data_IF_385260695026
#
_entry.id   IF_385260695026
#
_cell.length_a   1.000
_cell.length_b   1.000
_cell.length_c   1.000
_cell.angle_alpha   90.00
_cell.angle_beta   90.00
_cell.angle_gamma   90.00
#
_symmetry.space_group_name_H-M   'P 1'
#
loop_
_entity.id
_entity.type
_entity.pdbx_description
1 polymer ?
#
# COMPACT_ATOMS: atom_id res chain seq x y z
N UNK A 1 6.54 -15.96 -17.26
CA UNK A 1 6.43 -14.59 -16.63
C UNK A 1 6.93 -13.64 -17.45
N UNK A 2 6.80 -12.04 -17.42
CA UNK A 2 7.68 -11.14 -18.06
C UNK A 2 7.15 -10.26 -17.17
N UNK A 3 8.74 -9.21 -16.47
CA UNK A 3 8.43 -7.91 -15.44
C UNK A 3 8.41 -6.88 -16.37
N UNK A 4 8.21 -6.38 -15.94
CA UNK A 4 8.49 -4.66 -16.46
C UNK A 4 8.28 -3.69 -15.69
N UNK A 5 9.10 -2.69 -15.55
CA UNK A 5 9.56 -1.41 -14.80
C UNK A 5 8.14 -0.70 -15.76
N UNK A 6 7.06 0.22 -14.58
CA UNK A 6 6.26 0.83 -14.72
C UNK A 6 6.63 1.91 -15.55
N UNK A 7 6.01 2.43 -16.53
CA UNK A 7 6.51 3.92 -17.48
C UNK A 7 5.45 4.96 -17.01
N UNK A 8 5.35 6.14 -16.91
CA UNK A 8 4.20 7.43 -17.03
C UNK A 8 3.52 6.84 -18.06
N UNK A 9 2.86 6.29 -19.44
CA UNK A 9 2.38 5.45 -20.67
C UNK A 9 1.79 4.55 -19.84
N UNK A 10 2.09 3.76 -18.59
CA UNK A 10 1.63 2.65 -18.32
C UNK A 10 0.06 3.30 -16.81
N UNK A 11 0.25 4.45 -16.39
CA UNK A 11 -0.80 5.01 -15.53
C UNK A 11 -2.22 4.60 -15.54
N UNK A 12 -2.58 4.60 -16.85
CA UNK A 12 -4.22 4.31 -17.07
C UNK A 12 -4.18 2.58 -16.54
N UNK A 13 -3.62 2.05 -17.05
CA UNK A 13 -3.31 0.14 -17.06
C UNK A 13 -3.21 0.30 -15.72
N UNK A 14 -2.28 0.76 -14.52
CA UNK A 14 -1.72 0.53 -13.24
C UNK A 14 -3.04 0.87 -12.48
N UNK A 15 -3.64 2.01 -12.94
CA UNK A 15 -4.88 2.62 -11.58
C UNK A 15 -6.04 1.43 -12.28
N UNK A 16 -6.43 1.60 -13.64
CA UNK A 16 -7.49 0.31 -13.71
C UNK A 16 -7.32 -1.04 -12.59
N UNK A 17 -5.57 -1.30 -13.47
CA UNK A 17 -5.25 -2.36 -11.93
C UNK A 17 -5.60 -1.98 -10.69
N UNK A 18 -5.41 -1.20 -10.29
CA UNK A 18 -5.14 -1.31 -8.77
C UNK A 18 -6.76 -1.28 -8.32
N UNK A 19 -7.67 -0.38 -9.41
CA UNK A 19 -9.29 -0.54 -8.99
C UNK A 19 -9.99 -1.76 -8.54
N UNK A 20 -9.20 -2.51 -9.88
CA UNK A 20 -9.89 -4.12 -9.96
C UNK A 20 -9.12 -5.40 -9.07
N UNK A 21 -8.07 -5.21 -8.21
CA UNK A 21 -7.32 -5.60 -7.41
C UNK A 21 -8.26 -6.59 -6.47
N UNK A 22 -7.98 -7.61 -6.10
CA UNK A 22 -8.97 -8.29 -4.77
C UNK A 22 -8.18 -7.54 -3.40
N UNK A 23 -6.98 -6.72 -3.56
CA UNK A 23 -6.21 -6.63 -2.36
C UNK A 23 -5.92 -4.70 -2.33
N UNK A 24 -6.76 -4.19 -3.18
CA UNK A 24 -6.60 -2.65 -3.64
C UNK A 24 -6.73 -1.79 -2.63
N UNK A 25 -6.14 -0.34 -2.71
CA UNK A 25 -5.98 0.70 -1.59
C UNK A 25 -5.62 1.98 -2.63
N UNK A 26 -6.54 2.95 -2.17
CA UNK A 26 -5.90 4.17 -3.22
C UNK A 26 -4.62 4.40 -2.68
N UNK A 27 -4.04 4.13 -1.65
CA UNK A 27 -2.30 4.69 -1.44
C UNK A 27 -1.61 4.15 -3.04
N UNK A 28 -2.05 3.24 -3.54
CA UNK A 28 -1.60 2.42 -5.18
C UNK A 28 -1.83 3.36 -6.40
N UNK A 29 -2.96 4.35 -6.38
CA UNK A 29 -3.22 4.92 -7.43
C UNK A 29 -1.75 5.96 -7.99
N UNK A 30 -2.08 6.29 -8.85
CA UNK A 30 -0.49 6.67 -9.13
C UNK A 30 -0.29 8.17 -8.58
N UNK A 31 -1.50 8.87 -9.25
CA UNK A 31 -1.39 10.40 -8.66
C UNK A 31 -1.38 10.63 -6.80
N UNK A 32 -1.66 9.69 -5.75
CA UNK A 32 -1.59 9.27 -4.64
C UNK A 32 0.16 9.29 -4.60
N UNK A 33 0.77 8.15 -5.47
CA UNK A 33 2.16 7.39 -4.95
C UNK A 33 3.13 9.06 -5.39
N UNK A 34 3.03 9.44 -6.81
CA UNK A 34 3.50 10.49 -7.13
C UNK A 34 3.46 12.08 -6.85
N UNK A 35 3.09 11.83 -5.78
CA UNK A 35 3.15 13.28 -4.85
C UNK A 35 4.46 13.25 -4.11
N UNK A 36 4.57 12.32 -4.11
CA UNK A 36 6.31 12.48 -3.05
C UNK A 36 7.34 11.61 -4.04
N UNK A 37 7.16 11.71 -5.43
CA UNK A 37 8.10 11.22 -6.63
C UNK A 37 10.05 12.37 -6.04
N UNK A 38 9.42 13.43 -5.42
CA UNK A 38 10.81 14.17 -4.95
C UNK A 38 11.87 13.48 -4.35
N UNK A 39 11.02 12.90 -3.28
CA UNK A 39 11.91 11.76 -2.70
C UNK A 39 11.92 10.52 -2.67
N UNK A 40 11.51 9.85 -3.52
CA UNK A 40 11.53 8.43 -4.18
C UNK A 40 11.98 8.29 -5.70
N UNK A 41 12.70 7.47 -5.71
CA UNK A 41 12.96 7.16 -6.64
C UNK A 41 12.17 5.66 -7.37
N UNK A 42 11.01 6.12 -8.18
CA UNK A 42 9.95 4.94 -8.55
C UNK A 42 10.40 3.90 -9.11
N UNK A 43 10.46 2.35 -8.61
CA UNK A 43 10.97 1.57 -8.98
C UNK A 43 9.93 0.04 -9.01
N UNK A 44 8.27 0.89 -9.52
CA UNK A 44 7.29 -0.30 -9.18
C UNK A 44 7.46 -0.94 -10.81
N UNK A 45 7.11 -2.25 -10.22
CA UNK A 45 6.62 -3.54 -11.26
C UNK A 45 5.42 -3.78 -11.83
N UNK A 46 5.43 -4.30 -13.06
CA UNK A 46 4.10 -5.10 -13.72
C UNK A 46 4.63 -6.13 -14.16
N UNK A 47 3.61 -6.98 -13.57
CA UNK A 47 3.63 -8.49 -14.00
C UNK A 47 2.98 -9.09 -14.78
N UNK A 48 3.24 -9.40 -16.17
CA UNK A 48 2.35 -10.33 -17.33
C UNK A 48 2.48 -12.07 -17.27
N UNK A 49 1.62 -12.28 -17.43
CA UNK A 49 1.46 -13.60 -17.68
C UNK A 49 1.84 -14.34 -18.84
N UNK A 50 2.09 -15.28 -19.71
CA UNK A 50 2.43 -15.77 -21.12
C UNK A 50 1.68 -15.38 -22.25
N UNK A 51 -0.08 -14.78 -21.80
CA UNK A 51 -0.77 -13.78 -22.76
C UNK A 51 -0.76 -12.86 -22.80
N UNK A 52 0.28 -12.00 -21.89
CA UNK A 52 0.57 -10.77 -22.15
C UNK A 52 -0.44 -10.21 -21.31
N UNK A 53 -1.06 -10.77 -20.29
CA UNK A 53 -1.85 -9.99 -19.47
C UNK A 53 -1.54 -9.66 -18.38
N UNK A 54 -1.97 -8.50 -17.82
CA UNK A 54 -1.28 -7.96 -16.53
C UNK A 54 -2.17 -8.79 -14.86
N UNK A 55 -1.35 -9.10 -14.44
CA UNK A 55 -1.95 -10.47 -13.26
C UNK A 55 -1.20 -9.73 -11.76
N UNK A 56 -0.28 -9.06 -11.94
CA UNK A 56 0.01 -7.99 -10.67
C UNK A 56 0.48 -7.01 -10.87
N UNK A 57 0.68 -6.31 -9.72
CA UNK A 57 1.83 -4.77 -9.75
C UNK A 57 2.36 -4.82 -8.69
N UNK A 58 3.76 -4.30 -8.11
CA UNK A 58 4.44 -4.33 -7.33
C UNK A 58 5.12 -2.40 -6.90
N UNK A 59 4.08 -1.80 -6.59
CA UNK A 59 4.36 -0.60 -6.15
C UNK A 59 5.96 -1.06 -5.15
N UNK A 60 6.56 0.23 -5.70
CA UNK A 60 8.25 -0.36 -5.09
C UNK A 60 8.85 0.87 -5.41
N UNK A 61 9.89 1.67 -4.81
CA UNK A 61 11.17 2.43 -4.57
C UNK A 61 12.33 1.97 -5.05
N UNK A 62 13.21 2.07 -5.23
CA UNK A 62 14.45 1.43 -4.89
C UNK A 62 15.54 2.80 -4.23
N UNK A 63 16.31 2.12 -3.29
CA UNK A 63 17.17 3.28 -2.48
C UNK A 63 18.38 2.10 -2.20
N UNK A 64 19.86 2.78 -3.40
CA UNK A 64 20.51 2.05 -3.23
C UNK A 64 21.00 0.56 -4.08
N UNK A 65 20.83 -0.60 -3.52
CA UNK A 65 20.62 -1.93 -3.82
C UNK A 65 19.10 -2.48 -3.32
N UNK A 66 18.58 -1.77 -2.65
CA UNK A 66 17.42 -2.42 -1.90
C UNK A 66 15.92 -1.88 -2.93
N UNK A 67 15.79 -2.82 -3.34
CA UNK A 67 14.26 -2.64 -3.51
C UNK A 67 13.07 -2.76 -2.06
N UNK A 68 12.51 -1.43 -2.35
CA UNK A 68 11.13 -1.27 -0.86
C UNK A 68 9.93 -1.31 -1.96
N UNK A 69 8.95 -2.15 -0.90
CA UNK A 69 7.64 -2.09 -1.61
C UNK A 69 6.79 -1.03 -1.06
N UNK A 70 7.33 0.07 -1.24
CA UNK A 70 7.66 1.78 -1.54
C UNK A 70 7.56 2.78 0.02
N UNK A 71 8.51 2.98 0.56
CA UNK A 71 9.36 3.68 1.71
C UNK A 71 8.28 4.76 1.99
N UNK A 72 7.86 5.55 1.50
CA UNK A 72 6.77 6.70 1.32
C UNK A 72 4.95 5.95 1.92
N UNK A 73 4.83 4.68 1.54
CA UNK A 73 3.51 4.37 2.18
C UNK A 73 3.71 3.41 3.27
N UNK A 74 2.59 3.56 4.32
CA UNK A 74 2.39 2.67 5.77
C UNK A 74 2.42 0.85 5.11
N UNK A 75 2.16 0.69 4.07
CA UNK A 75 1.82 -0.82 3.41
C UNK A 75 2.31 -0.66 2.19
N UNK A 76 2.63 -1.58 1.80
CA UNK A 76 2.78 -2.25 -0.01
C UNK A 76 2.39 -3.57 -0.16
N UNK A 77 3.54 -4.02 -1.15
CA UNK A 77 3.37 -5.22 -1.56
C UNK A 77 2.84 -5.45 -2.53
N UNK A 78 2.52 -6.47 -3.42
CA UNK A 78 2.01 -6.94 -4.62
C UNK A 78 0.22 -6.54 -4.28
N UNK A 79 0.11 -6.54 -5.38
CA UNK A 79 -1.74 -6.38 -5.81
C UNK A 79 -1.45 -7.34 -6.77
N UNK A 80 -3.40 -7.94 -6.34
CA UNK A 80 -3.29 -9.30 -7.42
C UNK A 80 -4.95 -9.11 -7.73
N UNK A 81 -5.22 -9.58 -9.21
CA UNK A 81 -6.33 -10.31 -9.67
C UNK A 81 -6.88 -11.19 -8.93
N UNK A 82 -8.36 -11.13 -9.00
CA UNK A 82 -9.47 -12.09 -8.81
C UNK A 82 -8.73 -13.39 -8.80
N UNK A 83 -7.76 -14.21 -9.71
CA UNK A 83 -7.64 -15.30 -10.37
C UNK A 83 -5.96 -15.84 -9.63
N UNK A 84 -5.61 -14.76 -9.27
CA UNK A 84 -4.42 -14.95 -8.60
C UNK A 84 -4.48 -15.88 -7.28
N UNK A 85 -3.08 -16.97 -7.79
CA UNK A 85 -2.88 -18.29 -6.97
C UNK A 85 -2.00 -18.85 -6.47
N UNK A 86 -1.70 -19.50 -5.44
CA UNK A 86 -0.67 -19.59 -4.81
C UNK A 86 0.54 -19.96 -5.60
N UNK A 87 0.27 -21.06 -6.63
CA UNK A 87 1.51 -21.45 -7.29
C UNK A 87 1.95 -20.35 -8.17
N UNK A 88 1.03 -19.44 -8.74
CA UNK A 88 1.27 -17.96 -9.68
C UNK A 88 2.12 -17.36 -8.90
N UNK A 89 1.62 -17.15 -7.23
CA UNK A 89 2.73 -16.36 -6.66
C UNK A 89 4.28 -16.38 -6.48
N UNK A 90 4.15 -17.90 -6.54
CA UNK A 90 5.43 -18.53 -6.39
C UNK A 90 6.29 -18.37 -7.50
N UNK A 91 5.62 -18.59 -8.67
CA UNK A 91 6.41 -17.95 -10.04
C UNK A 91 6.35 -16.71 -10.33
N UNK A 92 5.69 -15.82 -9.92
CA UNK A 92 6.28 -14.58 -10.16
C UNK A 92 7.43 -13.99 -9.01
N UNK A 93 7.98 -14.68 -7.78
CA UNK A 93 8.67 -14.58 -6.65
C UNK A 93 9.79 -14.96 -7.68
N UNK A 94 9.70 -16.32 -8.25
CA UNK A 94 11.12 -16.42 -8.90
C UNK A 94 11.51 -16.09 -9.85
N UNK A 95 10.64 -15.58 -10.81
CA UNK A 95 10.80 -14.36 -11.83
C UNK A 95 11.31 -13.13 -10.94
N UNK A 96 11.01 -12.72 -10.38
CA UNK A 96 11.33 -11.49 -9.13
C UNK A 96 12.85 -11.60 -8.95
N UNK A 97 13.06 -12.84 -8.35
CA UNK A 97 14.80 -12.95 -7.74
C UNK A 97 15.47 -12.80 -8.86
N UNK A 98 15.06 -13.16 -10.29
CA UNK A 98 16.31 -13.23 -11.50
C UNK A 98 15.96 -11.84 -11.92
N UNK A 99 15.46 -11.03 -12.03
CA UNK A 99 14.56 -9.69 -12.39
C UNK A 99 15.77 -8.80 -11.56
N UNK A 100 15.47 -8.77 -10.36
CA UNK A 100 16.23 -8.20 -9.28
C UNK A 100 17.72 -8.50 -9.37
N UNK A 101 18.31 -9.79 -9.63
CA UNK A 101 19.40 -10.01 -9.60
C UNK A 101 20.39 -9.26 -10.94
N UNK A 102 19.80 -9.13 -12.13
CA UNK A 102 19.39 -8.74 -13.34
C UNK A 102 19.85 -6.88 -13.25
N UNK A 103 19.44 -6.98 -12.20
CA UNK A 103 19.56 -5.12 -11.67
C UNK A 103 20.27 -4.64 -11.10
N UNK A 104 20.81 -6.09 -10.33
CA UNK A 104 21.95 -5.51 -9.37
C UNK A 104 21.38 -5.22 -8.35
N UNK A 105 20.25 -5.77 -7.76
CA UNK A 105 19.65 -5.91 -6.56
C UNK A 105 19.76 -6.56 -5.47
N UNK A 106 20.03 -6.38 -4.38
CA UNK A 106 20.78 -7.23 -3.49
C UNK A 106 19.69 -7.72 -2.31
N UNK A 107 18.64 -6.98 -1.84
CA UNK A 107 17.92 -6.89 -0.67
C UNK A 107 16.24 -6.69 -1.23
N UNK A 108 15.48 -7.09 -0.83
CA UNK A 108 14.03 -6.70 -1.15
C UNK A 108 13.31 -6.20 0.57
N UNK A 109 13.02 -5.29 0.77
CA UNK A 109 11.79 -5.11 1.85
C UNK A 109 10.69 -5.06 1.58
N UNK A 110 9.93 -6.13 2.20
CA UNK A 110 8.81 -6.11 1.87
C UNK A 110 7.77 -6.14 3.33
N UNK A 111 6.73 -5.24 2.64
CA UNK A 111 5.97 -4.64 3.00
C UNK A 111 4.37 -5.38 3.39
N UNK A 112 3.75 -6.14 3.80
CA UNK A 112 2.25 -7.05 3.50
C UNK A 112 1.40 -5.84 3.58
N UNK A 113 0.15 -5.82 2.60
CA UNK A 113 -0.80 -5.00 2.66
C UNK A 113 -1.59 -5.95 4.50
N UNK A 114 -2.02 -4.51 4.95
CA UNK A 114 -2.85 -5.61 5.72
C UNK A 114 -4.32 -6.16 5.29
N UNK A 115 -4.46 -7.32 6.29
CA UNK A 115 -6.08 -7.89 5.42
C UNK A 115 -7.15 -7.36 5.85
N UNK A 116 -7.18 -6.35 6.76
CA UNK A 116 -8.62 -5.83 7.29
C UNK A 116 -8.97 -4.15 5.81
N UNK A 117 -7.86 -4.33 4.68
CA UNK A 117 -7.99 -3.61 3.72
C UNK A 117 -8.50 -4.68 2.30
N UNK A 118 -8.64 -6.00 2.39
CA UNK A 118 -8.92 -6.44 1.13
C UNK A 118 -10.19 -6.56 0.94
N UNK A 119 -10.48 -6.49 -0.20
CA UNK A 119 -11.94 -6.98 -0.64
C UNK A 119 -12.33 -8.46 -0.36
N UNK A 120 -11.01 -9.45 -0.73
CA UNK A 120 -11.42 -10.59 -0.73
C UNK A 120 -9.93 -10.67 0.19
N UNK A 121 -9.73 -12.20 0.32
CA UNK A 121 -8.84 -12.72 1.31
C UNK A 121 -7.52 -13.06 0.29
N UNK A 122 -6.36 -12.47 0.50
CA UNK A 122 -4.84 -12.54 -0.31
C UNK A 122 -3.99 -12.61 0.26
N UNK A 123 -3.72 -13.78 0.72
CA UNK A 123 -2.15 -13.70 1.32
C UNK A 123 -1.33 -14.87 0.55
N UNK A 124 -1.85 -15.03 -0.73
CA UNK A 124 -0.72 -15.66 -1.11
C UNK A 124 0.85 -15.18 -1.41
N UNK A 125 1.52 -14.18 -1.25
CA UNK A 125 2.69 -13.41 -0.93
C UNK A 125 3.09 -13.65 0.37
N UNK A 126 1.99 -13.71 1.66
CA UNK A 126 2.77 -14.15 2.81
C UNK A 126 3.63 -15.81 2.74
N UNK A 127 2.49 -16.26 2.12
CA UNK A 127 3.10 -17.81 2.10
C UNK A 127 4.13 -17.90 1.00
N UNK A 128 4.30 -16.68 0.20
CA UNK A 128 5.63 -16.82 -0.94
C UNK A 128 7.23 -16.41 -0.09
N UNK A 129 6.72 -15.10 0.53
CA UNK A 129 7.43 -15.30 1.71
C UNK A 129 8.40 -16.12 2.52
N UNK A 130 7.45 -17.11 2.92
CA UNK A 130 7.90 -17.88 4.04
C UNK A 130 8.75 -18.94 3.63
N UNK A 131 7.94 -19.22 1.93
CA UNK A 131 8.93 -20.63 1.27
C UNK A 131 9.83 -19.98 0.50
N UNK A 132 10.33 -18.71 0.86
CA UNK A 132 11.83 -17.92 -0.09
C UNK A 132 12.48 -17.84 1.57
N UNK A 133 12.10 -17.82 2.55
CA UNK A 133 12.71 -17.86 4.00
C UNK A 133 13.15 -16.16 4.24
N UNK A 134 12.06 -15.56 4.29
CA UNK A 134 12.32 -14.39 4.51
C UNK A 134 11.98 -14.15 5.68
N UNK A 135 12.89 -13.19 6.29
CA UNK A 135 13.10 -12.76 7.64
C UNK A 135 11.92 -11.50 8.39
N UNK A 136 11.33 -11.92 9.26
CA UNK A 136 10.47 -10.84 9.38
C UNK A 136 11.23 -10.15 10.92
N UNK A 137 10.84 -8.69 9.71
CA UNK A 137 12.17 -7.52 10.61
C UNK A 137 10.98 -6.48 11.27
N UNK A 138 9.88 -6.56 11.15
CA UNK A 138 9.03 -5.37 11.87
C UNK A 138 7.72 -6.08 12.03
N UNK A 139 6.63 -6.15 12.66
CA UNK A 139 5.07 -6.45 13.40
C UNK A 139 4.51 -5.14 13.96
N UNK A 140 3.86 -4.52 12.98
CA UNK A 140 3.00 -3.80 13.84
C UNK A 140 1.95 -4.11 14.30
N UNK A 141 1.11 -3.54 15.73
CA UNK A 141 -0.53 -3.90 16.24
C UNK A 141 -1.37 -2.57 15.77
N UNK A 142 -2.34 -2.83 14.58
CA UNK A 142 -3.16 -1.72 14.46
C UNK A 142 -4.52 -2.06 14.99
N UNK A 143 -5.33 -1.10 15.50
CA UNK A 143 -6.54 -1.13 15.59
C UNK A 143 -7.62 -0.55 14.92
N UNK A 144 -8.48 -1.36 14.67
CA UNK A 144 -9.32 -1.12 13.52
C UNK A 144 -10.57 -1.02 13.78
N UNK A 145 -11.45 0.28 14.18
CA UNK A 145 -12.96 0.61 14.08
C UNK A 145 -14.12 0.11 12.61
N UNK A 146 -14.85 -0.61 12.61
CA UNK A 146 -16.02 -1.02 11.91
C UNK A 146 -16.64 -0.38 11.98
N UNK A 147 -17.10 0.62 11.32
CA UNK A 147 -17.58 1.61 11.43
C UNK A 147 -19.69 0.86 10.55
N UNK A 148 -19.40 0.02 10.61
CA UNK A 148 -20.87 -0.69 10.42
C UNK A 148 -21.64 -0.94 11.85
N UNK A 149 -20.64 -1.30 12.83
CA UNK A 149 -21.25 -1.50 13.77
C UNK A 149 -21.40 -0.20 14.76
N UNK A 150 -21.83 0.03 16.36
CA UNK A 150 -22.17 0.93 16.88
C UNK A 150 -20.59 1.07 17.44
N UNK A 151 -20.33 2.17 17.28
CA UNK A 151 -19.16 2.49 18.14
C UNK A 151 -19.52 2.69 19.63
N UNK A 152 -18.56 2.06 20.62
CA UNK A 152 -19.23 2.16 22.57
C UNK A 152 -18.05 2.94 22.95
N UNK A 153 -18.03 3.87 23.33
CA UNK A 153 -17.61 4.98 23.61
C UNK A 153 -17.11 4.58 25.06
N UNK A 154 -16.05 4.89 25.91
CA UNK A 154 -15.67 4.81 27.48
C UNK A 154 -16.41 6.00 27.80
N UNK A 155 -16.93 5.92 29.27
CA UNK A 155 -16.84 6.83 30.01
C UNK A 155 -16.67 8.34 29.86
N UNK A 156 -15.34 7.86 30.23
CA UNK A 156 -14.25 9.04 29.92
C UNK A 156 -14.78 9.93 28.12
N UNK A 157 -14.35 8.93 27.23
CA UNK A 157 -14.61 9.30 26.12
C UNK A 157 -15.84 9.90 26.37
N UNK A 158 -17.15 9.79 26.28
CA UNK A 158 -18.54 10.67 26.41
C UNK A 158 -18.59 11.54 27.15
N UNK A 159 -17.87 11.56 28.38
CA UNK A 159 -17.67 12.92 29.33
C UNK A 159 -16.81 14.10 28.26
N UNK A 160 -15.84 13.56 27.58
CA UNK A 160 -15.49 14.82 26.69
C UNK A 160 -16.31 15.00 25.49
N UNK A 161 -16.68 14.25 25.06
CA UNK A 161 -17.89 14.57 23.87
C UNK A 161 -18.83 15.38 24.74
N UNK A 162 -19.57 15.04 25.52
CA UNK A 162 -20.22 16.10 26.35
C UNK A 162 -19.81 17.33 26.56
N UNK A 163 -18.96 17.48 27.30
CA UNK A 163 -18.27 18.76 27.70
C UNK A 163 -17.51 19.52 26.15
N UNK A 164 -16.89 19.43 25.45
CA UNK A 164 -17.27 20.10 23.64
C UNK A 164 -18.55 20.37 23.15
N UNK A 165 -19.66 19.48 23.19
CA UNK A 165 -20.64 19.97 22.77
C UNK A 165 -21.33 21.29 23.99
N UNK A 166 -21.12 21.48 25.39
CA UNK A 166 -21.60 22.43 25.69
C UNK A 166 -20.74 23.48 25.80
N UNK A 167 -19.66 23.09 25.27
CA UNK A 167 -18.32 24.57 25.02
C UNK A 167 -18.68 24.84 23.37
N UNK A 168 -19.65 24.14 22.78
CA UNK A 168 -20.48 24.60 21.53
C UNK A 168 -19.20 24.45 20.20
N UNK A 169 -18.54 23.30 20.31
CA UNK A 169 -17.29 23.00 19.39
C UNK A 169 -18.42 22.29 18.74
N UNK A 170 -18.17 22.58 17.48
CA UNK A 170 -18.65 21.98 16.05
C UNK A 170 -17.44 21.34 15.49
N UNK A 171 -18.03 20.70 14.84
CA UNK A 171 -17.02 20.05 13.51
C UNK A 171 -17.82 19.93 11.90
N UNK A 172 -17.19 20.04 10.87
CA UNK A 172 -17.85 20.06 10.07
C UNK A 172 -16.50 19.83 8.47
N UNK A 173 -16.75 19.68 7.65
CA UNK A 173 -15.96 19.48 6.36
C UNK A 173 -15.83 20.47 5.84
N UNK A 174 -14.47 21.15 5.24
CA UNK A 174 -14.12 22.18 4.79
C UNK A 174 -13.19 21.66 3.61
N UNK A 175 -12.58 22.58 2.63
CA UNK A 175 -11.76 22.43 1.21
C UNK A 175 -10.88 23.84 1.77
N UNK A 176 -10.81 24.37 2.98
CA UNK A 176 -10.48 25.58 3.59
C UNK A 176 -8.90 24.71 4.04
N UNK A 177 -7.86 24.26 2.97
CA UNK A 177 -6.77 24.03 3.17
C UNK A 177 -5.57 24.68 3.49
N UNK A 178 -6.23 26.03 3.28
CA UNK A 178 -4.96 27.18 4.06
C UNK A 178 -4.88 27.36 5.52
N UNK A 179 -5.54 27.75 5.70
CA UNK A 179 -6.07 27.56 7.00
C UNK A 179 -5.82 26.56 7.79
N UNK A 180 -5.89 25.23 7.15
CA UNK A 180 -5.56 23.82 7.98
C UNK A 180 -4.02 23.95 8.24
N UNK A 181 -3.13 24.24 6.97
CA UNK A 181 -1.93 24.04 7.13
C UNK A 181 -1.45 25.10 7.43
N UNK A 182 -1.92 26.21 7.62
CA UNK A 182 -1.61 27.14 8.96
C UNK A 182 -1.58 27.07 10.58
N UNK A 183 -2.54 26.24 10.74
CA UNK A 183 -2.51 25.92 12.35
C UNK A 183 -1.28 24.39 12.44
N UNK A 184 -1.49 23.70 11.75
CA UNK A 184 -0.71 22.77 11.29
C UNK A 184 0.76 23.32 11.51
N UNK A 185 1.33 23.83 10.98
CA UNK A 185 2.30 23.83 11.05
C UNK A 185 2.91 25.11 12.40
N UNK A 186 2.31 25.89 13.02
CA UNK A 186 1.95 26.37 14.29
C UNK A 186 2.17 25.68 15.29
N UNK A 187 1.68 24.39 15.08
CA UNK A 187 1.91 23.21 16.00
C UNK A 187 2.80 22.09 16.10
N UNK A 188 3.53 22.25 14.95
CA UNK A 188 4.86 21.40 14.65
C UNK A 188 6.26 22.40 14.73
N UNK A 189 6.41 23.62 14.54
CA UNK A 189 7.07 24.73 15.22
C UNK A 189 7.24 24.83 17.03
#
# INVERSE_FOLDING_TARGET
MKILKYTVEDKNNWNEFVKNSKNTHFFFLRDYMEYHSDRFEDFSLMIFDETEKLIAILPANIKEDILYSHQGLTFGGFLVDDKMKTETMLEIFESLKKFIKEQNIEKIVYKCIPYIYHIKPSEEDRYTLFRNDAKLIRRDVTSTIDLTEQVRYSKGRKWTINKAKKELVETFESDDYETFWELLTGVLE
#
